data_IF_715959444496
#
_entry.id   IF_715959444496
#
_cell.length_a   1.000
_cell.length_b   1.000
_cell.length_c   1.000
_cell.angle_alpha   90.00
_cell.angle_beta   90.00
_cell.angle_gamma   90.00
#
_symmetry.space_group_name_H-M   'P 1'
#
loop_
_entity.id
_entity.type
_entity.pdbx_description
1 polymer ?
#
# COMPACT_ATOMS: atom_id res chain seq x y z
N UNK A 1 22.91 21.17 -31.71
CA UNK A 1 21.58 21.50 -31.05
C UNK A 1 22.58 21.42 -29.25
N UNK A 2 22.47 22.41 -28.43
CA UNK A 2 23.11 23.02 -27.52
C UNK A 2 22.94 21.70 -25.76
N UNK A 3 23.34 20.94 -25.23
CA UNK A 3 23.28 20.04 -24.79
C UNK A 3 22.46 20.08 -23.34
N UNK A 4 22.11 22.03 -23.27
CA UNK A 4 21.02 22.66 -22.34
C UNK A 4 19.45 21.98 -22.70
N UNK A 5 19.42 22.19 -24.15
CA UNK A 5 17.79 21.77 -24.42
C UNK A 5 17.53 20.49 -24.09
N UNK A 6 18.88 19.41 -24.47
CA UNK A 6 18.67 17.99 -23.97
C UNK A 6 18.48 17.96 -22.76
N UNK A 7 19.04 18.26 -22.15
CA UNK A 7 18.94 18.22 -20.37
C UNK A 7 17.52 18.74 -20.05
N UNK A 8 17.20 19.82 -20.50
CA UNK A 8 15.57 20.63 -20.42
C UNK A 8 14.23 19.95 -20.94
N UNK A 9 14.73 19.14 -21.76
CA UNK A 9 13.67 18.30 -22.30
C UNK A 9 13.66 17.27 -21.79
N UNK A 10 14.92 16.03 -20.87
CA UNK A 10 14.66 15.12 -20.12
C UNK A 10 13.88 15.72 -18.79
N UNK A 11 14.47 16.91 -18.46
CA UNK A 11 14.16 17.54 -16.98
C UNK A 11 12.56 17.71 -17.17
N UNK A 12 12.11 18.22 -18.05
CA UNK A 12 10.72 18.50 -18.27
C UNK A 12 9.76 16.85 -18.71
N UNK A 13 10.44 15.79 -19.28
CA UNK A 13 9.70 14.32 -19.42
C UNK A 13 9.79 14.11 -18.65
N UNK A 14 11.17 14.16 -17.13
CA UNK A 14 11.00 13.52 -15.78
C UNK A 14 9.81 14.34 -14.90
N UNK A 15 9.73 15.14 -15.03
CA UNK A 15 8.58 16.19 -13.98
C UNK A 15 7.55 15.27 -14.80
N UNK A 16 7.10 15.45 -16.69
CA UNK A 16 5.76 15.41 -16.54
C UNK A 16 5.38 13.23 -16.30
N UNK A 17 6.70 12.60 -16.46
CA UNK A 17 6.54 11.25 -16.00
C UNK A 17 6.18 11.30 -14.68
N UNK A 18 6.79 11.67 -13.74
CA UNK A 18 6.79 12.15 -12.24
C UNK A 18 5.42 12.31 -12.17
N UNK A 19 4.39 12.68 -12.49
CA UNK A 19 2.73 13.52 -12.44
C UNK A 19 2.33 12.58 -12.40
N UNK A 20 2.08 11.93 -13.76
CA UNK A 20 1.12 10.22 -13.98
C UNK A 20 1.73 9.05 -13.42
N UNK A 21 2.82 8.30 -13.43
CA UNK A 21 3.55 7.70 -13.60
C UNK A 21 4.29 7.48 -11.97
N UNK A 22 4.11 8.45 -11.54
CA UNK A 22 4.91 7.70 -9.67
C UNK A 22 4.53 6.94 -9.40
N UNK A 23 3.28 6.87 -9.12
CA UNK A 23 2.52 5.59 -8.50
C UNK A 23 3.21 4.36 -8.98
N UNK A 24 2.98 4.00 -10.64
CA UNK A 24 3.64 2.65 -11.00
C UNK A 24 4.92 2.63 -11.12
N UNK A 25 5.90 3.80 -10.98
CA UNK A 25 7.37 3.61 -11.41
C UNK A 25 7.44 3.70 -9.67
N UNK A 26 7.04 4.08 -8.68
CA UNK A 26 7.59 4.22 -7.51
C UNK A 26 7.51 3.01 -7.14
N UNK A 27 6.07 2.15 -6.86
CA UNK A 27 6.16 0.65 -6.71
C UNK A 27 6.82 -0.39 -7.06
N UNK A 28 7.68 -0.43 -8.19
CA UNK A 28 8.12 -1.34 -8.53
C UNK A 28 9.76 -1.11 -8.15
N UNK A 29 10.10 -0.05 -7.66
CA UNK A 29 11.37 0.44 -7.13
C UNK A 29 11.51 -0.38 -5.44
N UNK A 30 10.26 -0.74 -5.21
CA UNK A 30 10.46 -1.44 -3.64
C UNK A 30 11.01 -3.21 -4.33
N UNK A 31 11.03 -3.57 -5.40
CA UNK A 31 11.87 -4.61 -6.13
C UNK A 31 13.93 -4.41 -5.60
N UNK A 32 13.85 -3.33 -5.78
CA UNK A 32 15.08 -3.02 -5.20
C UNK A 32 15.79 -3.04 -4.08
N UNK A 33 16.47 -3.70 -3.46
CA UNK A 33 16.59 -3.65 -2.09
C UNK A 33 17.77 -2.65 -1.50
N UNK A 34 18.42 -1.76 -2.46
CA UNK A 34 18.91 -0.64 -1.72
C UNK A 34 18.01 0.37 -1.79
N UNK A 35 16.64 0.56 -2.44
CA UNK A 35 15.96 1.44 -2.30
C UNK A 35 14.98 1.00 -0.71
N UNK A 36 14.85 0.05 -0.66
CA UNK A 36 13.99 -0.47 0.40
C UNK A 36 14.65 0.01 1.84
N UNK A 37 16.23 -0.63 1.87
CA UNK A 37 16.95 0.55 2.99
C UNK A 37 16.65 1.48 3.57
N UNK A 38 16.86 2.34 1.70
CA UNK A 38 16.62 4.05 2.67
C UNK A 38 15.66 4.47 2.72
N UNK A 39 14.75 3.80 2.46
CA UNK A 39 13.00 3.79 2.80
C UNK A 39 12.80 3.00 3.97
N UNK A 40 13.02 2.06 4.83
CA UNK A 40 12.82 1.78 5.92
C UNK A 40 13.51 3.05 7.09
N UNK A 41 14.78 3.36 6.72
CA UNK A 41 15.45 4.39 8.08
C UNK A 41 14.91 5.08 8.22
N UNK A 42 13.58 5.35 7.45
CA UNK A 42 13.11 6.84 7.00
C UNK A 42 11.94 6.63 7.50
N UNK A 43 11.24 5.50 7.48
CA UNK A 43 9.61 5.02 7.79
C UNK A 43 9.11 5.72 9.09
N UNK A 44 7.95 6.90 9.25
CA UNK A 44 7.25 7.35 10.58
C UNK A 44 5.86 6.99 10.81
N UNK A 45 5.92 5.99 12.17
CA UNK A 45 4.42 5.71 12.17
C UNK A 45 3.74 6.95 12.31
N UNK A 46 2.69 6.45 11.59
CA UNK A 46 1.19 7.01 11.86
C UNK A 46 0.02 6.13 12.91
N UNK A 47 0.33 7.27 14.04
CA UNK A 47 -0.74 6.80 15.22
C UNK A 47 -1.63 7.29 15.58
N UNK A 48 -2.98 6.49 15.87
CA UNK A 48 -4.21 7.05 15.87
C UNK A 48 -4.54 7.85 17.27
N UNK A 49 -3.65 7.07 18.53
CA UNK A 49 -3.14 7.56 19.55
C UNK A 49 -1.99 7.45 20.37
N UNK A 50 -1.57 8.54 21.04
CA UNK A 50 0.30 8.56 21.82
C UNK A 50 0.04 7.07 22.55
N UNK A 51 -1.18 6.43 22.82
CA UNK A 51 -0.89 5.79 24.20
C UNK A 51 -0.86 4.03 23.21
N UNK A 52 -1.03 4.48 21.92
CA UNK A 52 -0.93 3.46 21.01
C UNK A 52 0.69 2.84 21.13
N UNK A 53 1.10 1.74 21.79
CA UNK A 53 2.58 1.04 21.67
C UNK A 53 2.88 1.13 20.19
N UNK A 54 4.34 2.10 20.42
CA UNK A 54 5.04 2.39 19.20
C UNK A 54 5.31 0.73 18.09
N UNK A 55 5.09 0.63 16.65
CA UNK A 55 5.43 -0.71 16.23
C UNK A 55 6.65 -0.41 15.22
N UNK A 56 7.49 -1.85 14.91
CA UNK A 56 8.81 -1.16 13.72
C UNK A 56 8.06 -1.99 12.53
N UNK A 57 8.36 -0.91 11.40
CA UNK A 57 7.54 -1.68 10.49
C UNK A 57 8.14 -2.48 9.96
N UNK A 58 7.46 -3.94 9.20
CA UNK A 58 7.67 -4.87 8.64
C UNK A 58 8.59 -5.13 7.68
N UNK A 59 8.57 -4.26 6.88
CA UNK A 59 9.45 -3.34 6.19
C UNK A 59 11.01 -3.89 6.41
N UNK A 60 11.39 -3.63 7.27
CA UNK A 60 12.78 -4.19 7.89
C UNK A 60 13.03 -5.61 7.95
N UNK A 61 12.50 -6.41 7.90
CA UNK A 61 12.66 -7.68 7.72
C UNK A 61 12.78 -8.06 6.27
N UNK A 62 11.85 -7.21 5.20
CA UNK A 62 11.80 -7.47 4.06
C UNK A 62 13.23 -7.21 3.44
N UNK A 63 14.07 -6.31 3.93
CA UNK A 63 15.44 -6.26 3.71
C UNK A 63 16.52 -7.21 3.64
N UNK A 64 16.13 -8.13 4.43
CA UNK A 64 16.87 -9.35 4.21
C UNK A 64 16.12 -10.56 3.39
N UNK A 65 15.37 -10.91 3.35
CA UNK A 65 14.27 -11.69 2.28
C UNK A 65 13.71 -11.20 1.20
N UNK A 66 14.64 -10.91 0.49
CA UNK A 66 14.36 -9.56 -0.82
C UNK A 66 13.45 -11.10 -1.56
N UNK A 67 12.32 -10.73 -2.20
CA UNK A 67 12.05 -10.91 -3.47
C UNK A 67 12.37 -10.03 -4.76
N UNK A 68 12.91 -10.41 -5.65
CA UNK A 68 13.02 -9.80 -6.76
C UNK A 68 12.14 -9.77 -7.79
N UNK A 69 10.90 -9.79 -7.32
CA UNK A 69 9.85 -10.66 -8.40
C UNK A 69 8.26 -10.03 -7.64
N UNK A 70 7.80 -9.73 -9.23
CA UNK A 70 6.66 -9.27 -9.03
C UNK A 70 5.76 -9.89 -9.32
N UNK A 71 3.90 -9.99 -9.30
CA UNK A 71 2.94 -10.68 -9.99
C UNK A 71 2.06 -9.96 -10.12
N UNK A 72 1.96 -9.31 -11.27
CA UNK A 72 0.52 -8.53 -12.25
C UNK A 72 -0.59 -9.46 -11.58
N UNK A 73 -1.48 -9.19 -11.06
CA UNK A 73 -3.19 -9.72 -10.96
C UNK A 73 -4.20 -9.18 -12.05
N UNK A 74 -4.35 -9.64 -12.65
CA UNK A 74 -5.06 -9.74 -13.91
C UNK A 74 -6.51 -9.01 -13.83
N UNK A 75 -7.53 -8.34 -14.36
CA UNK A 75 -8.57 -8.05 -13.78
C UNK A 75 -9.73 -9.73 -12.84
N UNK A 76 -10.53 -9.49 -12.45
CA UNK A 76 -11.01 -10.42 -11.81
C UNK A 76 -11.74 -10.78 -12.92
N UNK A 77 -12.92 -10.51 -13.83
CA UNK A 77 -13.18 -10.84 -14.76
C UNK A 77 -12.75 -11.70 -15.74
N UNK A 78 -11.19 -12.00 -15.07
CA UNK A 78 -10.34 -12.98 -15.88
C UNK A 78 -9.53 -13.77 -14.98
N UNK A 79 -9.70 -13.92 -13.41
CA UNK A 79 -9.38 -14.73 -12.78
C UNK A 79 -10.13 -16.02 -12.69
N UNK A 80 -9.60 -16.93 -13.16
CA UNK A 80 -10.32 -18.43 -13.33
C UNK A 80 -10.29 -19.31 -12.31
N UNK A 81 -8.98 -18.93 -11.33
CA UNK A 81 -8.42 -19.73 -10.41
C UNK A 81 -7.56 -18.47 -9.26
N UNK A 82 -7.83 -19.39 -7.96
CA UNK A 82 -7.23 -18.62 -7.17
C UNK A 82 -5.58 -18.64 -6.69
N UNK A 83 -4.68 -18.01 -6.65
CA UNK A 83 -3.42 -18.45 -6.33
C UNK A 83 -3.13 -18.56 -4.92
N UNK A 84 -1.91 -19.21 -4.51
CA UNK A 84 -1.70 -19.22 -2.99
C UNK A 84 -0.56 -17.85 -2.95
N UNK A 85 -0.53 -17.96 -1.46
CA UNK A 85 0.00 -16.62 -0.87
C UNK A 85 1.12 -16.89 -1.61
N UNK A 86 2.04 -16.30 -2.21
CA UNK A 86 3.92 -16.62 -2.09
C UNK A 86 4.78 -15.18 -1.14
N UNK A 87 5.13 -15.81 -0.31
CA UNK A 87 5.59 -14.76 0.76
C UNK A 87 7.18 -13.85 -0.05
N UNK A 88 7.32 -12.54 -0.19
CA UNK A 88 8.44 -12.00 -0.74
C UNK A 88 7.60 -11.03 -1.88
N UNK A 89 6.63 -11.61 -2.91
CA UNK A 89 6.50 -11.72 -3.59
C UNK A 89 5.61 -9.85 -3.91
N UNK A 90 6.24 -8.80 -5.06
CA UNK A 90 5.83 -7.57 -5.20
C UNK A 90 4.30 -7.89 -5.86
N UNK A 91 2.61 -8.04 -5.24
CA UNK A 91 1.72 -7.97 -5.97
C UNK A 91 1.07 -6.43 -6.28
N UNK A 92 1.19 -6.41 -8.01
CA UNK A 92 0.11 -4.93 -8.43
C UNK A 92 -0.84 -5.94 -9.43
N UNK A 93 -1.72 -4.92 -9.38
CA UNK A 93 -3.04 -5.10 -10.62
C UNK A 93 -2.62 -4.28 -12.29
N UNK A 94 -3.62 -4.70 -12.63
CA UNK A 94 -3.79 -4.19 -14.44
C UNK A 94 -4.51 -3.08 -14.06
N UNK A 95 -5.41 -3.58 -13.06
CA UNK A 95 -6.88 -2.73 -13.02
C UNK A 95 -6.52 -1.24 -12.27
N UNK A 96 -6.29 -0.49 -13.28
CA UNK A 96 -6.48 1.25 -12.80
C UNK A 96 -7.31 1.54 -11.27
N UNK A 97 -6.63 2.66 -10.26
CA UNK A 97 -7.80 2.62 -9.45
C UNK A 97 -7.86 1.38 -8.34
N UNK A 98 -6.66 0.47 -8.28
CA UNK A 98 -7.57 -0.57 -7.53
C UNK A 98 -7.45 -0.07 -6.11
N UNK A 99 -8.76 -0.51 -5.58
CA UNK A 99 -8.75 -0.14 -4.36
C UNK A 99 -7.76 0.05 -3.48
N UNK A 100 -8.09 1.24 -2.57
CA UNK A 100 -6.71 1.11 -1.33
C UNK A 100 -5.29 1.57 -1.91
N UNK A 101 -4.53 0.60 -2.67
CA UNK A 101 -3.05 0.43 -2.91
C UNK A 101 -2.60 0.19 -3.99
N UNK A 102 -1.79 0.83 -4.21
CA UNK A 102 -0.85 0.43 -5.70
C UNK A 102 -0.21 -0.80 -5.98
N UNK A 103 0.34 -1.38 -4.37
CA UNK A 103 0.77 -2.56 -4.39
C UNK A 103 1.20 -3.31 -3.04
N UNK A 104 0.84 -4.42 -3.30
CA UNK A 104 1.35 -4.92 -1.18
C UNK A 104 2.38 -6.12 -1.80
N UNK A 105 2.70 -6.63 -0.58
CA UNK A 105 3.08 -7.95 -0.45
C UNK A 105 2.65 -8.67 0.90
N UNK A 106 3.26 -9.89 0.76
CA UNK A 106 3.06 -10.50 2.19
C UNK A 106 4.34 -10.95 2.76
N UNK A 107 4.69 -11.24 4.09
CA UNK A 107 5.72 -11.37 5.00
C UNK A 107 5.33 -12.67 5.90
N UNK A 108 6.50 -13.98 5.39
CA UNK A 108 6.82 -14.67 6.44
C UNK A 108 7.13 -14.37 7.92
N UNK A 109 6.31 -13.31 8.32
CA UNK A 109 6.13 -13.01 9.73
C UNK A 109 5.47 -14.19 10.79
N UNK A 110 6.01 -14.15 12.34
CA UNK A 110 4.50 -13.92 13.14
C UNK A 110 3.87 -13.42 14.29
N UNK A 111 2.26 -13.11 13.49
CA UNK A 111 1.87 -13.69 12.67
C UNK A 111 2.37 -12.97 10.99
N UNK A 112 1.95 -13.36 9.77
CA UNK A 112 1.49 -13.64 8.68
C UNK A 112 1.68 -12.03 8.82
N UNK A 113 2.30 -10.89 7.71
CA UNK A 113 1.90 -9.34 7.48
C UNK A 113 1.93 -8.98 6.10
N UNK A 114 0.55 -8.59 5.48
CA UNK A 114 0.46 -8.01 4.75
C UNK A 114 0.96 -6.54 4.75
N UNK A 115 1.85 -6.05 3.29
CA UNK A 115 2.35 -4.94 3.79
C UNK A 115 1.76 -4.21 2.55
N UNK A 116 1.02 -2.90 2.52
CA UNK A 116 0.37 -2.13 1.58
C UNK A 116 1.16 -1.20 1.21
N UNK A 117 1.39 -0.70 -0.20
CA UNK A 117 2.25 0.50 -0.45
C UNK A 117 1.12 1.43 -1.20
N UNK A 118 1.04 2.25 -0.92
CA UNK A 118 0.12 3.15 -1.18
C UNK A 118 1.06 4.60 -2.24
N UNK A 119 0.84 4.83 -3.43
CA UNK A 119 1.93 6.27 -3.64
C UNK A 119 0.81 7.34 -3.70
N UNK A 120 1.62 8.34 -3.28
CA UNK A 120 0.48 9.57 -3.04
C UNK A 120 1.00 11.06 -3.63
N UNK A 121 0.49 11.71 -4.67
CA UNK A 121 1.12 12.68 -5.14
C UNK A 121 0.61 14.16 -4.35
N UNK A 122 -0.03 13.95 -3.46
CA UNK A 122 -1.22 14.65 -2.83
C UNK A 122 -0.77 13.83 -1.01
N UNK A 123 -1.14 15.09 -0.22
CA UNK A 123 -1.52 14.69 1.55
C UNK A 123 -2.69 14.17 1.22
N UNK A 124 -3.74 12.62 1.72
CA UNK A 124 -4.26 12.34 1.90
C UNK A 124 -5.74 12.53 1.38
N UNK A 125 -6.06 11.29 0.83
CA UNK A 125 -7.76 11.17 0.57
C UNK A 125 -8.33 10.09 1.40
N UNK A 126 -9.28 10.49 2.23
CA UNK A 126 -10.22 9.70 3.12
C UNK A 126 -10.50 8.68 2.66
N UNK A 127 -10.27 7.69 3.09
CA UNK A 127 -10.70 6.24 3.04
C UNK A 127 -12.09 6.16 3.43
N UNK A 128 -12.56 5.62 2.55
CA UNK A 128 -14.26 5.43 3.30
C UNK A 128 -14.16 3.58 3.68
N UNK A 129 -14.98 3.23 4.95
CA UNK A 129 -15.30 1.86 4.92
C UNK A 129 -15.50 0.77 3.80
N UNK A 130 -15.99 1.41 2.90
CA UNK A 130 -16.78 0.78 2.14
C UNK A 130 -15.77 0.56 0.67
N UNK A 131 -14.84 1.10 0.31
CA UNK A 131 -13.15 0.92 0.05
C UNK A 131 -12.15 -0.20 0.67
N UNK A 132 -12.40 0.06 1.58
CA UNK A 132 -11.38 -0.98 2.86
C UNK A 132 -12.08 -2.10 2.27
N UNK A 133 -13.27 -2.83 2.43
CA UNK A 133 -14.05 -3.82 2.79
C UNK A 133 -13.92 -4.43 1.40
N UNK A 134 -14.04 -3.19 0.02
CA UNK A 134 -13.45 -3.58 -1.12
C UNK A 134 -12.55 -4.74 -1.53
N UNK A 135 -11.74 -3.75 -1.48
CA UNK A 135 -10.07 -4.35 -1.35
C UNK A 135 -9.72 -5.70 -0.45
N UNK A 136 -10.47 -6.04 0.78
CA UNK A 136 -10.63 -7.21 1.79
C UNK A 136 -11.40 -8.46 0.49
N UNK A 137 -12.41 -8.04 0.22
CA UNK A 137 -12.80 -8.74 -1.01
C UNK A 137 -12.18 -9.11 -2.32
N UNK A 138 -11.69 -7.69 -2.78
CA UNK A 138 -10.64 -8.28 -3.91
C UNK A 138 -9.82 -9.22 -3.08
N UNK A 139 -9.19 -9.43 -2.18
CA UNK A 139 -7.97 -10.75 -1.65
C UNK A 139 -8.91 -11.57 -1.75
N UNK A 140 -9.79 -11.79 -1.14
CA UNK A 140 -10.62 -13.04 -1.36
C UNK A 140 -10.91 -13.62 -2.10
N UNK A 141 -11.33 -12.97 -3.55
CA UNK A 141 -11.16 -13.66 -5.11
C UNK A 141 -10.06 -13.96 -5.83
N UNK A 142 -8.53 -13.35 -5.42
CA UNK A 142 -6.97 -13.61 -5.94
C UNK A 142 -6.63 -15.29 -5.35
N UNK A 143 -7.04 -15.13 -3.76
CA UNK A 143 -6.23 -15.81 -2.85
C UNK A 143 -6.85 -16.69 -1.84
N UNK A 144 -6.22 -17.56 -2.40
CA UNK A 144 -7.12 -19.41 -1.88
C UNK A 144 -6.77 -19.42 0.22
N UNK A 145 -5.88 -18.80 0.80
CA UNK A 145 -6.19 -18.83 2.00
C UNK A 145 -6.51 -17.37 2.64
N UNK A 146 -7.46 -16.67 2.22
CA UNK A 146 -7.45 -15.34 2.60
C UNK A 146 -8.81 -15.68 3.74
N UNK A 147 -9.59 -16.64 4.11
CA UNK A 147 -10.43 -16.52 4.96
C UNK A 147 -10.44 -17.09 6.76
N UNK A 148 -9.39 -17.76 6.74
CA UNK A 148 -9.33 -18.14 7.89
C UNK A 148 -7.85 -17.45 8.23
N UNK A 149 -7.23 -16.77 7.00
CA UNK A 149 -5.41 -16.30 7.67
C UNK A 149 -5.66 -14.78 7.72
N UNK A 150 -6.54 -14.33 7.39
CA UNK A 150 -6.84 -12.68 7.41
C UNK A 150 -6.87 -12.20 8.53
N UNK A 151 -7.72 -13.12 9.38
CA UNK A 151 -8.04 -12.58 10.77
C UNK A 151 -7.04 -12.32 12.15
N UNK A 152 -5.96 -13.75 11.74
CA UNK A 152 -4.77 -13.51 12.52
C UNK A 152 -3.45 -12.65 11.84
N UNK A 153 -3.35 -12.29 10.42
CA UNK A 153 -2.63 -12.07 9.86
C UNK A 153 -2.35 -10.53 10.51
N UNK A 154 -1.24 -9.73 10.29
CA UNK A 154 -0.77 -8.38 10.78
C UNK A 154 -0.96 -7.64 9.14
N UNK A 155 -1.06 -5.95 9.98
CA UNK A 155 -1.29 -5.52 8.00
C UNK A 155 -0.80 -3.90 8.51
N UNK A 156 -0.31 -3.65 7.78
CA UNK A 156 0.91 -2.39 7.41
C UNK A 156 0.63 -1.59 6.13
N UNK A 157 0.56 -0.55 6.40
CA UNK A 157 0.46 0.16 5.17
C UNK A 157 1.52 1.45 4.64
N UNK A 158 1.90 1.31 3.99
CA UNK A 158 3.42 2.36 4.19
C UNK A 158 2.58 3.74 2.78
N UNK A 159 2.63 4.83 3.25
CA UNK A 159 2.37 5.69 2.37
C UNK A 159 3.42 6.63 1.93
N UNK A 160 3.66 6.27 0.64
CA UNK A 160 4.65 7.11 0.01
C UNK A 160 4.23 8.37 -0.89
N UNK A 161 5.31 9.37 -0.48
CA UNK A 161 5.19 10.70 -0.60
C UNK A 161 5.65 11.38 -1.70
N UNK A 162 5.68 12.31 -2.41
CA UNK A 162 6.74 12.98 -3.63
C UNK A 162 7.24 14.36 -2.36
N UNK A 163 8.89 13.69 -2.39
CA UNK A 163 9.53 15.04 -1.58
C UNK A 163 8.75 16.29 -1.36
N UNK A 164 8.32 17.08 -2.54
CA UNK A 164 7.29 18.29 -2.47
C UNK A 164 6.45 18.42 -1.76
N UNK A 165 5.08 17.07 -1.50
CA UNK A 165 3.96 17.15 -1.08
C UNK A 165 4.01 17.54 0.54
N UNK A 166 3.37 17.81 0.58
CA UNK A 166 2.73 18.30 2.42
C UNK A 166 2.98 16.74 2.82
N UNK A 167 3.81 16.79 4.04
CA UNK A 167 3.95 15.58 4.41
C UNK A 167 3.21 14.99 5.56
N UNK A 168 2.16 14.15 5.53
CA UNK A 168 1.24 13.43 6.51
C UNK A 168 1.73 12.69 7.34
N UNK A 169 0.85 13.69 8.70
CA UNK A 169 1.16 13.83 10.07
C UNK A 169 0.21 12.73 10.60
N UNK A 170 -0.79 12.61 10.54
CA UNK A 170 -2.18 12.42 11.05
C UNK A 170 -2.36 10.58 10.24
N UNK A 171 -2.90 9.81 11.27
CA UNK A 171 -3.47 8.80 11.49
C UNK A 171 -4.34 8.43 10.43
N UNK A 172 -4.10 7.86 9.57
CA UNK A 172 -5.60 7.93 8.33
C UNK A 172 -6.74 6.42 8.36
N UNK A 173 -7.10 7.45 8.94
CA UNK A 173 -9.41 6.41 9.64
C UNK A 173 -10.00 5.88 7.95
N UNK A 174 -10.90 5.57 8.37
CA UNK A 174 -11.87 5.24 7.62
C UNK A 174 -13.40 6.26 8.08
N UNK A 175 -13.75 6.78 7.13
CA UNK A 175 -14.81 7.20 7.48
C UNK A 175 -15.86 6.43 7.50
N UNK A 176 -17.06 6.47 7.97
CA UNK A 176 -18.32 5.43 7.93
C UNK A 176 -19.39 6.58 7.26
N UNK A 177 -19.37 6.10 5.95
CA UNK A 177 -20.55 7.13 5.36
C UNK A 177 -21.38 6.02 5.08
N UNK A 178 -23.02 6.00 5.99
CA UNK A 178 -24.00 5.18 5.47
C UNK A 178 -24.28 5.23 3.77
N UNK A 179 -23.86 4.32 3.21
CA UNK A 179 -24.21 3.92 1.84
C UNK A 179 -25.71 3.15 1.96
N UNK A 180 -26.92 3.34 1.28
CA UNK A 180 -28.29 2.81 1.51
C UNK A 180 -28.27 1.49 1.54
N UNK A 181 -27.52 1.27 0.99
CA UNK A 181 -27.32 -0.71 0.54
C UNK A 181 -26.01 -1.43 1.95
N UNK A 182 -25.94 -1.07 2.94
CA UNK A 182 -25.44 -1.77 3.99
C UNK A 182 -25.98 -1.04 5.35
N UNK A 183 -25.79 -2.53 6.52
CA UNK A 183 -25.81 -1.94 8.21
C UNK A 183 -24.74 -0.91 8.79
N UNK A 184 -24.74 -0.01 8.96
CA UNK A 184 -24.26 1.25 10.02
C UNK A 184 -23.40 0.08 10.56
N UNK A 185 -23.81 -1.38 11.10
CA UNK A 185 -22.90 -1.99 11.89
C UNK A 185 -21.61 -2.40 11.19
N UNK A 186 -21.20 -3.15 9.86
CA UNK A 186 -20.50 -3.34 8.98
C UNK A 186 -19.40 -2.45 8.66
N UNK A 187 -19.62 -1.03 8.87
CA UNK A 187 -18.83 0.41 8.36
C UNK A 187 -17.87 0.45 9.47
N UNK A 188 -18.81 0.16 10.78
CA UNK A 188 -17.52 0.43 12.07
C UNK A 188 -16.44 -0.77 12.47
N UNK A 189 -17.30 -2.18 12.52
CA UNK A 189 -16.55 -2.86 12.44
C UNK A 189 -15.65 -2.63 11.68
N UNK A 190 -15.34 -2.28 10.13
CA UNK A 190 -14.20 -1.83 9.13
C UNK A 190 -13.32 -0.87 9.81
N UNK A 191 -14.09 -0.10 10.30
CA UNK A 191 -12.86 1.18 11.30
C UNK A 191 -12.61 0.81 12.58
N UNK A 192 -13.18 0.18 13.51
CA UNK A 192 -12.21 -0.76 14.52
C UNK A 192 -11.06 -1.57 14.35
N UNK A 193 -11.50 -2.33 13.29
CA UNK A 193 -10.20 -2.99 12.10
C UNK A 193 -8.63 -2.10 12.01
N UNK A 194 -9.43 -0.84 11.08
CA UNK A 194 -8.42 0.07 10.66
C UNK A 194 -7.39 0.16 11.62
N UNK A 195 -8.36 0.68 12.56
CA UNK A 195 -8.04 1.33 14.16
C UNK A 195 -6.83 0.58 14.86
N UNK A 196 -7.91 -0.34 15.25
CA UNK A 196 -6.63 -1.89 15.85
C UNK A 196 -5.73 -2.42 15.12
N UNK A 197 -5.98 -2.74 14.08
CA UNK A 197 -5.32 -4.17 13.44
C UNK A 197 -4.03 -3.25 12.33
N UNK A 198 -4.21 -2.25 11.82
CA UNK A 198 -3.64 -1.70 10.61
C UNK A 198 -2.96 -1.32 11.68
N UNK A 199 -1.20 -0.79 10.41
CA UNK A 199 -0.36 -0.48 11.19
C UNK A 199 -0.04 1.05 10.07
N UNK A 200 0.20 2.16 10.23
CA UNK A 200 0.52 2.98 9.03
C UNK A 200 1.61 3.97 9.43
N UNK A 201 2.29 3.87 8.41
CA UNK A 201 3.38 4.28 7.86
C UNK A 201 3.48 5.75 6.91
N UNK A 202 4.65 6.14 7.05
CA UNK A 202 5.07 7.80 6.20
C UNK A 202 6.36 7.36 5.61
N UNK A 203 7.07 8.00 4.52
CA UNK A 203 8.26 8.71 4.08
C UNK A 203 7.35 8.96 2.63
N UNK A 204 8.31 10.56 2.87
CA UNK A 204 8.50 11.51 1.62
C UNK A 204 9.58 11.10 1.07
N UNK A 205 9.90 10.70 -0.63
CA UNK A 205 11.11 10.06 -1.52
C UNK A 205 11.25 11.40 -2.22
#
# INVERSE_FOLDING_TARGET
MQQHYFNLLILGLTDYLISENFGRCTVFAFLNGSFVRAIERRLRELRPSPQRQSHRCALAVYSQERSTRHHVLPPLEHVSERIDVECGVLYVTEVENFPLLDGFFFMELNPMTLVGLRMAAASAHHTTASTARQFTEYLAEYFNVWEESSRDMSWEVIYVQHADSTPMNDWQGCDVVNSDNVSGSDNNEIAAFRKEKVRQYQVSI
#
